data_IF_459484853922
#
_entry.id   IF_459484853922
#
_cell.length_a   1.000
_cell.length_b   1.000
_cell.length_c   1.000
_cell.angle_alpha   90.00
_cell.angle_beta   90.00
_cell.angle_gamma   90.00
#
_symmetry.space_group_name_H-M   'P 1'
#
loop_
_entity.id
_entity.type
_entity.pdbx_description
1 polymer ?
#
# COMPACT_ATOMS: atom_id res chain seq x y z
N UNK A 1 -27.23 39.14 -44.38
CA UNK A 1 -26.64 39.51 -42.85
C UNK A 1 -27.75 39.26 -41.86
N UNK A 2 -27.63 38.20 -41.24
CA UNK A 2 -28.25 38.23 -40.00
C UNK A 2 -27.77 37.49 -39.02
N UNK A 3 -26.39 38.03 -38.09
CA UNK A 3 -26.39 36.84 -37.18
C UNK A 3 -27.03 37.12 -35.61
N UNK A 4 -27.09 35.78 -35.32
CA UNK A 4 -28.28 35.15 -34.46
C UNK A 4 -27.33 34.49 -33.99
N UNK A 5 -26.07 34.39 -32.47
CA UNK A 5 -25.44 34.24 -31.99
C UNK A 5 -26.11 33.47 -30.74
N UNK A 6 -25.20 32.29 -30.77
CA UNK A 6 -25.62 31.10 -30.00
C UNK A 6 -25.07 31.48 -28.39
N UNK A 7 -25.58 30.86 -27.26
CA UNK A 7 -25.39 30.59 -26.13
C UNK A 7 -25.96 28.95 -26.02
N UNK A 8 -24.83 28.35 -26.23
CA UNK A 8 -25.10 26.54 -25.57
C UNK A 8 -24.94 26.59 -24.27
N UNK A 9 -25.08 27.02 -23.07
CA UNK A 9 -24.84 26.54 -21.94
C UNK A 9 -24.39 25.09 -21.67
N UNK A 10 -23.60 24.21 -22.03
CA UNK A 10 -22.94 23.27 -21.56
C UNK A 10 -22.73 23.42 -20.24
N UNK A 11 -22.84 23.29 -18.80
CA UNK A 11 -22.64 23.21 -17.15
C UNK A 11 -21.53 22.38 -17.56
N UNK A 12 -20.11 22.93 -17.21
CA UNK A 12 -18.62 22.07 -17.32
C UNK A 12 -19.34 21.62 -15.70
N UNK A 13 -19.34 20.18 -15.49
CA UNK A 13 -19.42 19.19 -14.59
C UNK A 13 -17.59 19.14 -13.83
N UNK A 14 -17.61 20.40 -12.99
CA UNK A 14 -15.95 20.18 -12.32
C UNK A 14 -16.07 18.63 -11.63
N UNK A 15 -15.18 17.86 -12.49
CA UNK A 15 -14.62 16.70 -11.59
C UNK A 15 -13.32 17.23 -10.93
N UNK A 16 -13.47 17.40 -9.92
CA UNK A 16 -12.35 17.71 -9.13
C UNK A 16 -11.47 16.51 -9.49
N UNK A 17 -10.28 16.60 -8.82
CA UNK A 17 -8.91 15.61 -9.47
C UNK A 17 -9.16 14.66 -8.37
N UNK A 18 -7.96 13.97 -8.76
CA UNK A 18 -8.19 12.35 -8.36
C UNK A 18 -7.83 12.48 -7.31
N UNK A 19 -8.98 10.79 -7.04
CA UNK A 19 -8.48 10.54 -5.80
C UNK A 19 -7.11 9.83 -5.26
N UNK A 20 -6.24 10.21 -4.67
CA UNK A 20 -4.82 9.63 -4.24
C UNK A 20 -4.19 8.26 -4.16
N UNK A 21 -5.14 7.47 -3.98
CA UNK A 21 -5.84 6.17 -3.46
C UNK A 21 -4.76 5.24 -4.58
N UNK A 22 -4.45 5.59 -5.53
CA UNK A 22 -4.37 4.82 -7.00
C UNK A 22 -2.77 4.55 -6.48
N UNK A 23 -2.07 5.56 -5.96
CA UNK A 23 -0.41 6.24 -5.42
C UNK A 23 -0.19 4.91 -4.92
N UNK A 24 -1.13 4.91 -3.45
CA UNK A 24 -0.58 3.96 -2.37
C UNK A 24 -0.87 2.48 -2.51
N UNK A 25 -1.97 2.45 -3.18
CA UNK A 25 -1.84 1.34 -3.40
C UNK A 25 -1.09 0.39 -4.50
N UNK A 26 -1.22 1.21 -5.60
CA UNK A 26 0.49 0.98 -6.27
C UNK A 26 1.84 1.08 -5.63
N UNK A 27 1.73 1.60 -4.41
CA UNK A 27 3.39 1.55 -3.43
C UNK A 27 3.08 0.49 -2.91
N UNK A 28 2.06 -0.34 -2.42
CA UNK A 28 2.01 -1.69 -1.79
C UNK A 28 2.40 -2.54 -2.84
N UNK A 29 1.95 -2.64 -3.81
CA UNK A 29 2.25 -3.38 -4.74
C UNK A 29 3.72 -3.63 -5.16
N UNK A 30 4.18 -2.24 -5.17
CA UNK A 30 5.54 -2.23 -5.34
C UNK A 30 6.31 -3.09 -3.98
N UNK A 31 6.08 -2.38 -3.05
CA UNK A 31 6.29 -3.20 -1.66
C UNK A 31 6.18 -4.58 -1.49
N UNK A 32 5.36 -4.96 -2.46
CA UNK A 32 5.46 -6.63 -2.18
C UNK A 32 5.85 -6.85 -3.06
N UNK A 33 6.58 -6.78 -4.30
CA UNK A 33 7.24 -6.75 -5.21
C UNK A 33 8.60 -6.86 -4.43
N UNK A 34 9.40 -6.18 -3.02
CA UNK A 34 10.51 -5.92 -2.85
C UNK A 34 10.55 -7.77 -1.89
N UNK A 35 9.55 -7.51 -1.35
CA UNK A 35 9.04 -8.93 -0.08
C UNK A 35 9.95 -10.19 -1.34
N UNK A 36 8.36 -10.39 -2.52
CA UNK A 36 8.76 -10.85 -3.08
C UNK A 36 10.38 -11.95 -3.47
N UNK A 37 10.78 -10.81 -4.36
CA UNK A 37 11.80 -10.42 -4.72
C UNK A 37 13.26 -11.05 -3.48
N UNK A 38 13.31 -10.74 -2.07
CA UNK A 38 14.15 -10.95 -1.18
C UNK A 38 13.89 -12.70 -1.19
N UNK A 39 13.14 -13.87 -1.44
CA UNK A 39 12.90 -14.80 -1.96
C UNK A 39 12.88 -16.06 -0.15
N UNK A 40 12.39 -14.50 0.92
CA UNK A 40 12.24 -15.01 2.52
C UNK A 40 10.70 -15.32 2.60
N UNK A 41 9.77 -15.24 1.70
CA UNK A 41 8.38 -15.77 1.84
C UNK A 41 8.22 -17.40 1.57
N UNK A 42 7.20 -17.74 2.60
CA UNK A 42 6.60 -18.73 2.01
C UNK A 42 5.70 -19.07 1.28
N UNK A 43 5.20 -17.92 1.25
CA UNK A 43 3.73 -17.98 0.07
C UNK A 43 4.32 -16.47 -0.70
N UNK A 44 3.53 -16.34 -1.87
CA UNK A 44 3.31 -14.81 -2.46
C UNK A 44 2.79 -13.98 -1.23
N UNK A 45 3.47 -12.09 -1.62
CA UNK A 45 3.22 -11.32 -0.84
C UNK A 45 1.44 -11.07 -1.21
N UNK A 46 0.57 -10.70 -0.37
CA UNK A 46 -0.78 -10.25 -0.55
C UNK A 46 -0.72 -8.56 -0.56
N UNK A 47 -1.57 -8.14 -0.99
CA UNK A 47 -1.76 -6.36 -1.19
C UNK A 47 -3.25 -6.60 -0.59
N UNK A 48 -3.75 -6.56 0.82
CA UNK A 48 -5.08 -5.99 1.45
C UNK A 48 -5.40 -4.66 1.10
N UNK A 49 -5.95 -4.33 0.05
CA UNK A 49 -6.59 -2.56 -0.32
C UNK A 49 -7.52 -2.74 1.02
N UNK A 50 -8.35 -3.22 1.44
CA UNK A 50 -9.53 -2.83 1.83
C UNK A 50 -9.33 -2.95 3.49
N UNK A 51 -8.31 -3.70 3.94
CA UNK A 51 -7.79 -2.91 5.12
C UNK A 51 -6.16 -2.24 5.21
N UNK A 52 -6.14 -1.74 4.34
CA UNK A 52 -4.43 -1.07 4.03
C UNK A 52 -3.49 -1.87 4.36
N UNK A 53 -3.47 -2.76 3.89
CA UNK A 53 -2.04 -4.02 4.46
C UNK A 53 -1.51 -4.32 3.40
N UNK A 54 -0.16 -4.48 3.92
CA UNK A 54 1.10 -5.50 2.46
C UNK A 54 0.98 -6.70 3.44
N UNK A 55 0.59 -8.02 3.27
CA UNK A 55 0.44 -8.94 3.87
C UNK A 55 1.59 -10.31 3.49
N UNK A 56 2.57 -10.35 4.61
CA UNK A 56 3.77 -11.43 3.99
C UNK A 56 3.40 -12.47 5.19
N UNK A 57 4.05 -13.64 4.32
CA UNK A 57 4.55 -14.85 5.09
C UNK A 57 5.75 -15.37 5.30
N UNK A 58 6.75 -15.30 6.56
CA UNK A 58 7.86 -15.46 6.56
C UNK A 58 7.89 -16.47 8.21
N UNK A 59 8.96 -17.42 7.51
CA UNK A 59 9.46 -18.50 8.66
C UNK A 59 10.69 -17.96 9.51
N UNK A 60 9.92 -17.20 10.68
CA UNK A 60 10.30 -16.42 11.33
C UNK A 60 9.77 -16.45 12.98
N UNK A 61 10.33 -16.06 13.95
CA UNK A 61 9.78 -15.77 15.09
C UNK A 61 9.24 -13.96 15.40
N UNK A 62 8.55 -14.07 16.28
CA UNK A 62 7.81 -12.69 16.20
C UNK A 62 8.83 -11.41 16.97
N UNK A 63 9.91 -11.50 17.28
CA UNK A 63 10.83 -11.24 17.56
C UNK A 63 11.61 -10.45 16.06
N UNK A 64 11.90 -11.50 15.39
CA UNK A 64 12.98 -10.94 14.40
C UNK A 64 11.63 -10.32 13.07
N UNK A 65 10.61 -11.14 13.19
CA UNK A 65 9.34 -10.36 12.72
C UNK A 65 9.22 -8.97 12.80
N UNK A 66 9.42 -8.52 14.20
CA UNK A 66 9.39 -7.03 14.56
C UNK A 66 10.99 -5.97 13.61
N UNK A 67 11.57 -6.59 13.99
CA UNK A 67 13.07 -6.02 13.15
C UNK A 67 12.44 -6.14 11.76
N UNK A 68 12.16 -6.92 10.83
CA UNK A 68 11.95 -7.14 9.64
C UNK A 68 11.05 -6.00 9.31
N UNK A 69 10.08 -5.80 10.05
CA UNK A 69 8.58 -4.98 9.96
C UNK A 69 9.40 -3.66 9.90
N UNK A 70 9.68 -3.15 11.38
CA UNK A 70 10.12 -1.52 11.24
C UNK A 70 11.29 -1.68 10.47
N UNK A 71 12.17 -2.16 9.95
CA UNK A 71 13.43 -2.00 9.15
C UNK A 71 12.92 -1.80 7.52
N UNK A 72 11.67 -2.40 7.35
CA UNK A 72 11.56 -2.33 6.11
C UNK A 72 10.82 -0.67 5.91
N UNK A 73 9.59 -0.21 7.08
CA UNK A 73 9.16 0.66 7.19
C UNK A 73 9.75 2.04 7.03
N UNK A 74 11.25 1.92 7.68
CA UNK A 74 12.10 2.82 8.03
C UNK A 74 12.45 3.41 6.21
N UNK A 75 13.05 2.29 6.09
CA UNK A 75 13.57 2.22 4.37
C UNK A 75 12.47 2.96 3.53
N UNK A 76 11.15 2.74 3.76
CA UNK A 76 10.25 3.26 2.93
C UNK A 76 10.05 4.97 3.16
N UNK A 77 10.50 4.94 4.53
CA UNK A 77 10.17 6.69 4.91
C UNK A 77 11.77 6.96 4.23
N UNK A 78 12.58 6.57 4.62
CA UNK A 78 14.06 7.11 3.93
C UNK A 78 13.57 7.46 2.30
N UNK A 79 12.82 6.22 1.62
CA UNK A 79 12.91 6.74 -0.05
C UNK A 79 12.11 7.48 -0.09
N UNK A 80 11.64 8.48 0.43
CA UNK A 80 10.11 8.79 0.60
C UNK A 80 9.14 8.26 -0.04
N UNK A 81 8.53 7.24 -0.27
CA UNK A 81 7.90 6.59 -0.27
C UNK A 81 6.35 6.69 0.64
N UNK A 82 5.27 7.18 0.30
CA UNK A 82 4.43 7.48 1.00
C UNK A 82 3.20 6.43 1.06
N UNK A 83 2.22 6.54 2.01
CA UNK A 83 0.91 6.05 2.07
C UNK A 83 0.13 7.03 2.44
N UNK A 84 -0.94 6.04 2.23
CA UNK A 84 -2.41 7.10 3.25
C UNK A 84 -2.42 6.66 5.00
N UNK A 85 -3.21 7.08 5.28
CA UNK A 85 -3.29 6.93 6.41
C UNK A 85 -3.74 5.73 6.91
N UNK A 86 -2.87 4.72 7.06
CA UNK A 86 -3.96 3.44 8.16
C UNK A 86 -2.81 2.48 7.41
N UNK A 87 -2.13 2.59 6.46
CA UNK A 87 -1.63 1.26 5.39
C UNK A 87 -0.33 0.87 6.93
N UNK A 88 -0.32 -0.63 6.83
CA UNK A 88 0.52 -1.23 7.93
C UNK A 88 1.12 -2.90 6.72
N UNK A 89 2.26 -3.05 7.25
CA UNK A 89 2.90 -4.42 7.35
C UNK A 89 2.16 -5.27 8.01
N UNK A 90 1.82 -6.55 7.84
CA UNK A 90 0.86 -7.51 8.38
C UNK A 90 2.34 -8.95 8.41
N UNK A 91 2.71 -8.96 9.12
CA UNK A 91 3.98 -10.43 9.21
C UNK A 91 3.06 -11.48 9.86
N UNK A 92 3.32 -12.49 8.90
CA UNK A 92 2.64 -14.28 9.57
C UNK A 92 3.79 -15.00 9.51
N UNK A 93 3.74 -16.52 10.23
CA UNK A 93 4.45 -17.14 10.34
C UNK A 93 3.81 -18.41 9.77
N UNK A 94 3.86 -19.42 8.76
CA UNK A 94 3.23 -20.83 8.68
C UNK A 94 2.94 -21.32 9.60
N UNK A 95 3.29 -21.00 10.86
CA UNK A 95 3.37 -22.26 11.97
C UNK A 95 2.32 -21.32 12.93
N UNK A 96 1.72 -19.68 12.91
CA UNK A 96 1.18 -19.06 13.53
C UNK A 96 -0.37 -19.05 13.38
N UNK A 97 -0.77 -20.28 12.81
CA UNK A 97 -2.38 -20.36 12.52
C UNK A 97 -3.13 -19.46 12.04
N UNK A 98 -2.44 -18.49 11.17
CA UNK A 98 -3.59 -17.00 10.59
C UNK A 98 -2.76 -15.97 11.49
N UNK A 99 -2.61 -16.21 12.60
CA UNK A 99 -1.75 -14.97 13.53
C UNK A 99 -0.87 -13.85 13.06
N UNK A 100 -0.87 -12.95 13.47
CA UNK A 100 -0.04 -12.41 12.60
C UNK A 100 0.83 -12.14 13.96
N UNK A 101 2.15 -11.95 13.64
CA UNK A 101 3.53 -12.34 14.41
C UNK A 101 3.90 -10.83 14.71
N UNK A 102 3.82 -10.30 13.81
CA UNK A 102 3.99 -8.34 13.68
C UNK A 102 3.53 -7.60 13.11
N UNK A 103 3.08 -6.33 13.32
CA UNK A 103 2.52 -5.54 13.12
C UNK A 103 3.50 -3.77 12.87
N UNK A 104 3.56 -3.13 11.89
CA UNK A 104 4.17 -1.90 11.80
C UNK A 104 3.32 -1.18 10.83
N UNK A 105 2.38 0.48 11.11
CA UNK A 105 2.94 1.51 10.30
C UNK A 105 3.60 1.42 9.12
N UNK A 106 3.28 2.09 8.11
CA UNK A 106 3.89 2.34 6.66
C UNK A 106 3.97 4.09 6.86
N UNK A 107 5.12 4.52 6.25
CA UNK A 107 5.46 6.08 6.28
C UNK A 107 3.76 6.71 5.60
N UNK A 108 3.17 8.30 5.83
CA UNK A 108 2.22 8.70 5.37
C UNK A 108 2.71 10.21 4.99
#
# INVERSE_FOLDING_TARGET
MNKKVLIAAIAALALNAPLTFADTVDNAYRLCSVFDGTGLLSKPCDVSGWNQAVDVSIDTNSSEARKICLGVADMMDQKNIRFDRGWKIRIYSPFSNGNTIATCSLPN
#
